data_IF_777576348585
#
_entry.id   IF_777576348585
#
_cell.length_a   1.000
_cell.length_b   1.000
_cell.length_c   1.000
_cell.angle_alpha   90.00
_cell.angle_beta   90.00
_cell.angle_gamma   90.00
#
_symmetry.space_group_name_H-M   'P 1'
#
loop_
_entity.id
_entity.type
_entity.pdbx_description
1 polymer ?
#
# COMPACT_ATOMS: atom_id res chain seq x y z
N UNK A 1 -5.79 -8.29 22.78
CA UNK A 1 -6.03 -6.96 21.93
C UNK A 1 -6.90 -7.79 21.62
N UNK A 2 -7.83 -6.30 21.02
CA UNK A 2 -9.16 -7.13 20.27
C UNK A 2 -8.71 -6.49 19.10
N UNK A 3 -9.09 -8.18 17.75
CA UNK A 3 -8.47 -7.80 16.75
C UNK A 3 -9.71 -6.96 15.87
N UNK A 4 -9.56 -6.05 15.40
CA UNK A 4 -9.89 -5.02 14.36
C UNK A 4 -10.51 -5.34 13.26
N UNK A 5 -11.79 -5.76 12.50
CA UNK A 5 -12.08 -6.28 11.16
C UNK A 5 -12.69 -4.98 10.28
N UNK A 6 -12.09 -5.00 9.33
CA UNK A 6 -12.56 -3.82 8.08
C UNK A 6 -12.81 -4.54 7.52
N UNK A 7 -14.30 -3.82 6.41
CA UNK A 7 -14.40 -3.80 5.00
C UNK A 7 -13.71 -3.12 3.93
N UNK A 8 -13.46 -4.20 3.15
CA UNK A 8 -13.14 -3.05 1.68
C UNK A 8 -14.17 -3.24 0.70
N UNK A 9 -14.99 -2.27 0.26
CA UNK A 9 -15.76 -2.08 -0.53
C UNK A 9 -15.08 -2.10 -1.60
N UNK A 10 -14.97 -3.55 -2.90
CA UNK A 10 -14.16 -3.33 -3.94
C UNK A 10 -15.41 -3.70 -5.31
N UNK A 11 -14.58 -2.60 -6.69
CA UNK A 11 -15.01 -3.04 -7.19
C UNK A 11 -14.56 -2.99 -8.68
N UNK A 12 -15.13 -3.72 -10.27
CA UNK A 12 -14.27 -3.32 -10.92
C UNK A 12 -13.85 -1.62 -11.53
N UNK A 13 -12.62 -2.09 -12.12
CA UNK A 13 -11.59 -0.75 -12.17
C UNK A 13 -11.95 0.52 -11.00
N UNK A 14 -11.96 0.09 -9.71
CA UNK A 14 -11.25 0.35 -8.67
C UNK A 14 -10.01 0.69 -9.37
N UNK A 15 -9.48 1.69 -7.88
CA UNK A 15 -8.02 2.15 -8.70
C UNK A 15 -7.05 1.42 -7.69
N UNK A 16 -6.16 1.08 -8.48
CA UNK A 16 -5.27 0.26 -7.98
C UNK A 16 -4.16 -0.02 -6.11
N UNK A 17 -3.42 1.62 -6.35
CA UNK A 17 -3.58 1.78 -5.05
C UNK A 17 -4.30 2.00 -4.34
N UNK A 18 -5.32 2.72 -4.45
CA UNK A 18 -6.47 2.86 -3.54
C UNK A 18 -7.16 1.68 -2.78
N UNK A 19 -6.85 0.66 -3.61
CA UNK A 19 -7.55 -0.56 -2.92
C UNK A 19 -6.50 -1.22 -2.00
N UNK A 20 -5.25 -1.70 -2.86
CA UNK A 20 -4.02 -2.49 -2.39
C UNK A 20 -3.42 -1.99 -1.04
N UNK A 21 -2.73 -0.59 -1.19
CA UNK A 21 -2.54 0.16 0.11
C UNK A 21 -2.84 0.11 1.70
N UNK A 22 -4.77 0.60 1.57
CA UNK A 22 -5.30 0.26 2.68
C UNK A 22 -5.17 -1.38 2.98
N UNK A 23 -5.68 -2.16 2.37
CA UNK A 23 -5.85 -3.64 2.40
C UNK A 23 -4.39 -4.67 2.70
N UNK A 24 -3.08 -4.25 2.42
CA UNK A 24 -2.50 -5.14 2.57
C UNK A 24 -1.55 -4.24 4.18
N UNK A 25 -1.72 -2.49 4.23
CA UNK A 25 -1.20 -1.79 5.61
C UNK A 25 -1.68 -1.94 6.37
N UNK A 26 -3.34 -1.94 6.39
CA UNK A 26 -4.32 -2.61 7.32
C UNK A 26 -4.31 -3.92 8.19
N UNK A 27 -3.87 -4.69 6.93
CA UNK A 27 -3.26 -5.88 8.00
C UNK A 27 -1.81 -6.05 8.50
N UNK A 28 -0.80 -5.42 7.99
CA UNK A 28 0.36 -5.34 8.46
C UNK A 28 0.37 -4.87 10.24
N UNK A 29 -0.57 -3.47 10.13
CA UNK A 29 -1.25 -3.53 11.77
C UNK A 29 -1.76 -4.24 12.33
N UNK A 30 -2.09 -5.42 11.81
CA UNK A 30 -2.70 -6.34 12.49
C UNK A 30 -4.08 -6.07 12.72
N UNK A 31 -4.38 -5.58 11.50
CA UNK A 31 -6.62 -5.56 11.40
C UNK A 31 -6.85 -6.15 10.41
N UNK A 32 -7.65 -7.13 10.45
CA UNK A 32 -8.57 -8.32 9.68
C UNK A 32 -9.15 -7.58 8.30
N UNK A 33 -8.43 -7.71 7.33
CA UNK A 33 -10.01 -6.73 5.82
C UNK A 33 -10.04 -8.10 5.15
N UNK A 34 -11.49 -7.94 5.45
CA UNK A 34 -12.20 -8.26 3.99
C UNK A 34 -12.44 -7.92 2.91
N UNK A 35 -12.10 -8.00 1.76
CA UNK A 35 -12.38 -7.29 0.28
C UNK A 35 -13.40 -8.04 -0.25
N UNK A 36 -14.73 -7.39 -1.07
CA UNK A 36 -16.09 -7.73 -1.07
C UNK A 36 -16.04 -7.03 -2.49
N UNK A 37 -17.33 -7.23 -3.64
CA UNK A 37 -17.42 -6.79 -4.66
C UNK A 37 -18.97 -7.18 -5.02
N UNK A 38 -19.67 -6.72 -4.84
CA UNK A 38 -21.19 -7.36 -4.97
C UNK A 38 -21.14 -7.65 -6.57
N UNK A 39 -22.37 -9.26 -6.32
CA UNK A 39 -22.30 -10.08 -7.82
C UNK A 39 -21.02 -11.25 -7.67
N UNK A 40 -19.55 -10.78 -6.65
CA UNK A 40 -18.51 -11.91 -6.80
C UNK A 40 -18.45 -12.36 -5.55
N UNK A 41 -17.48 -13.37 -5.51
CA UNK A 41 -17.20 -13.73 -4.32
C UNK A 41 -16.11 -14.14 -4.31
N UNK A 42 -15.75 -14.77 -2.44
CA UNK A 42 -14.23 -14.57 -2.48
C UNK A 42 -13.82 -15.74 -3.24
N UNK A 43 -12.32 -15.65 -3.80
CA UNK A 43 -11.94 -16.07 -4.78
C UNK A 43 -11.87 -15.11 -6.30
N UNK A 44 -13.05 -14.52 -6.93
CA UNK A 44 -13.55 -13.86 -7.86
C UNK A 44 -12.08 -13.23 -7.65
N UNK A 45 -11.74 -12.36 -9.18
CA UNK A 45 -10.88 -10.85 -9.39
C UNK A 45 -11.38 -9.92 -9.96
N UNK A 46 -11.08 -8.46 -9.74
CA UNK A 46 -11.35 -7.27 -9.95
C UNK A 46 -10.30 -7.24 -10.93
N UNK A 47 -10.76 -6.54 -12.10
CA UNK A 47 -9.24 -5.60 -12.65
C UNK A 47 -9.52 -4.01 -12.15
N UNK A 48 -8.66 -3.81 -11.73
CA UNK A 48 -7.90 -2.62 -11.09
C UNK A 48 -7.66 -1.28 -12.43
N UNK A 49 -7.93 0.20 -12.28
CA UNK A 49 -7.36 1.03 -12.99
C UNK A 49 -6.50 1.74 -11.99
N UNK A 50 -5.31 1.95 -13.09
CA UNK A 50 -3.94 3.16 -12.62
C UNK A 50 -3.82 4.12 -13.01
N UNK A 51 -4.63 5.68 -12.09
CA UNK A 51 -4.73 6.79 -12.85
C UNK A 51 -3.51 7.66 -12.40
N UNK A 52 -3.10 8.06 -13.95
CA UNK A 52 -2.05 8.74 -13.91
C UNK A 52 -1.85 10.47 -14.07
N UNK A 53 -1.68 10.94 -13.43
CA UNK A 53 -1.55 12.45 -14.31
C UNK A 53 -0.03 12.54 -14.98
N UNK A 54 -0.33 12.74 -16.23
CA UNK A 54 0.51 12.94 -17.54
C UNK A 54 0.72 14.40 -17.78
N UNK A 55 -0.11 15.20 -17.45
CA UNK A 55 0.56 16.55 -17.44
C UNK A 55 -0.80 17.01 -18.68
N UNK A 56 -1.85 16.50 -18.83
CA UNK A 56 -3.39 16.87 -19.29
C UNK A 56 -4.34 17.40 -18.71
N UNK A 57 -5.48 17.67 -19.42
CA UNK A 57 -6.36 18.81 -18.20
C UNK A 57 -6.92 17.78 -17.49
N UNK A 58 -6.95 15.90 -17.67
CA UNK A 58 -7.01 15.04 -16.47
C UNK A 58 -6.02 13.66 -16.86
N UNK A 59 -6.35 12.73 -15.96
CA UNK A 59 -5.87 11.87 -15.54
C UNK A 59 -5.83 10.85 -17.14
N UNK A 60 -4.43 10.05 -17.53
CA UNK A 60 -4.67 8.85 -18.36
C UNK A 60 -4.98 7.76 -17.44
N UNK A 61 -5.32 6.97 -17.97
CA UNK A 61 -5.77 5.33 -17.33
C UNK A 61 -5.39 4.48 -18.55
N UNK A 62 -4.82 2.99 -17.52
CA UNK A 62 -4.17 2.11 -18.37
C UNK A 62 -4.98 0.78 -17.05
N UNK A 63 -4.63 -0.44 -17.26
CA UNK A 63 -4.84 -1.35 -16.62
C UNK A 63 -4.12 -1.79 -15.57
N UNK A 64 -4.52 -2.47 -14.41
CA UNK A 64 -3.64 -2.53 -12.92
C UNK A 64 -3.29 -3.82 -12.93
N UNK A 65 -3.10 -4.45 -11.68
CA UNK A 65 -3.29 -5.58 -11.13
C UNK A 65 -5.00 -6.35 -11.31
N UNK A 66 -4.95 -7.42 -11.38
CA UNK A 66 -6.08 -8.38 -11.02
C UNK A 66 -6.01 -8.49 -9.35
N UNK A 67 -7.06 -7.78 -9.07
CA UNK A 67 -7.05 -7.76 -7.16
C UNK A 67 -7.98 -8.99 -6.92
N UNK A 68 -7.42 -9.78 -6.09
CA UNK A 68 -8.47 -10.90 -5.54
C UNK A 68 -9.21 -10.77 -4.41
N UNK A 69 -10.18 -11.16 -4.45
CA UNK A 69 -11.05 -10.90 -3.30
C UNK A 69 -10.89 -11.71 -2.82
N UNK A 70 -11.33 -11.73 -0.93
CA UNK A 70 -10.91 -12.44 -0.42
C UNK A 70 -12.77 -13.17 1.08
N UNK A 71 -13.14 -12.30 0.34
CA UNK A 71 -14.64 -12.46 1.03
C UNK A 71 -16.01 -12.72 0.17
N UNK A 72 -17.11 -12.88 0.34
CA UNK A 72 -18.05 -12.88 -0.59
C UNK A 72 -18.84 -11.67 -0.35
N UNK A 73 -19.65 -10.86 -1.11
CA UNK A 73 -20.60 -9.57 -0.77
C UNK A 73 -21.94 -10.55 -0.27
N UNK A 74 -22.49 -11.16 -0.56
CA UNK A 74 -23.69 -11.47 -0.23
C UNK A 74 -23.65 -11.93 1.03
N UNK A 75 -22.74 -12.83 1.43
CA UNK A 75 -22.75 -13.14 3.32
C UNK A 75 -22.10 -12.15 4.01
N UNK A 76 -21.68 -10.64 3.83
CA UNK A 76 -21.43 -9.72 4.64
C UNK A 76 -22.27 -9.46 5.53
N UNK A 77 -21.99 -9.53 6.67
CA UNK A 77 -22.75 -9.06 8.39
C UNK A 77 -21.67 -7.66 8.66
N UNK A 78 -22.82 -6.23 8.46
CA UNK A 78 -21.92 -5.27 8.49
C UNK A 78 -22.24 -5.31 9.97
N UNK A 79 -22.67 -5.77 10.92
CA UNK A 79 -22.37 -5.96 12.47
C UNK A 79 -20.92 -6.64 12.93
N UNK A 80 -20.09 -7.50 12.05
CA UNK A 80 -18.79 -7.97 12.29
C UNK A 80 -17.61 -6.74 12.09
N UNK A 81 -18.33 -6.19 11.81
CA UNK A 81 -16.64 -5.52 11.24
C UNK A 81 -16.46 -3.86 12.29
N UNK A 82 -15.61 -3.29 12.29
CA UNK A 82 -15.50 -2.19 12.64
C UNK A 82 -15.52 -0.80 11.92
N UNK A 83 -15.27 -1.18 10.86
CA UNK A 83 -14.90 -0.02 9.65
C UNK A 83 -14.93 -0.30 8.63
N UNK A 84 -15.65 0.69 7.37
CA UNK A 84 -15.77 0.34 6.11
C UNK A 84 -14.47 1.30 5.20
N UNK A 85 -13.80 0.48 4.22
CA UNK A 85 -12.72 1.09 3.63
C UNK A 85 -13.64 1.48 1.68
N UNK A 86 -13.52 2.36 1.33
CA UNK A 86 -14.07 2.78 -0.40
C UNK A 86 -13.11 2.70 -0.84
N UNK A 87 -12.56 2.48 -1.60
CA UNK A 87 -11.65 3.05 -3.00
C UNK A 87 -12.28 3.90 -3.96
N UNK A 88 -11.73 4.44 -4.53
CA UNK A 88 -12.09 5.49 -5.66
C UNK A 88 -11.72 4.46 -7.11
N UNK A 89 -11.23 5.88 -7.73
CA UNK A 89 -10.93 4.81 -9.50
C UNK A 89 -12.53 4.99 -10.17
N UNK A 90 -12.99 4.21 -11.28
CA UNK A 90 -13.91 4.47 -11.71
C UNK A 90 -15.45 3.16 -11.35
N UNK A 91 -14.57 2.36 -10.27
CA UNK A 91 -15.97 1.72 -9.53
C UNK A 91 -16.86 2.31 -8.78
N UNK A 92 -16.74 2.99 -7.94
CA UNK A 92 -17.77 4.12 -6.99
C UNK A 92 -18.76 4.80 -8.23
N UNK A 93 -18.50 4.79 -9.26
CA UNK A 93 -19.80 5.78 -10.26
C UNK A 93 -21.25 4.30 -10.29
N UNK A 94 -20.88 3.24 -10.76
CA UNK A 94 -21.60 2.39 -11.20
C UNK A 94 -22.18 1.72 -9.48
N UNK A 95 -20.99 1.41 -8.74
CA UNK A 95 -21.32 1.07 -7.12
C UNK A 95 -22.37 1.76 -6.26
N UNK A 96 -22.62 3.44 -6.79
CA UNK A 96 -23.80 3.96 -6.45
C UNK A 96 -25.00 3.81 -7.20
N UNK A 97 -25.01 2.93 -7.91
CA UNK A 97 -26.14 3.04 -8.75
C UNK A 97 -26.30 1.47 -8.06
N UNK A 98 -26.28 0.08 -7.01
CA UNK A 98 -26.58 -0.96 -6.48
C UNK A 98 -27.00 -0.01 -5.30
N UNK A 99 -28.31 -0.41 -4.94
CA UNK A 99 -28.89 -0.19 -3.59
C UNK A 99 -28.78 -1.21 -2.59
N UNK A 100 -27.76 -2.38 -3.04
CA UNK A 100 -27.20 -3.63 -2.21
C UNK A 100 -26.02 -2.53 -1.31
N UNK A 101 -25.42 -1.93 -2.36
CA UNK A 101 -23.82 -1.11 -1.47
C UNK A 101 -24.41 0.00 -0.68
N UNK A 102 -25.30 1.30 -1.36
CA UNK A 102 -26.12 1.88 -0.62
C UNK A 102 -26.47 1.18 0.63
N UNK A 103 -27.07 -0.06 0.78
CA UNK A 103 -27.71 0.14 1.81
C UNK A 103 -26.52 -0.40 2.78
N UNK A 104 -25.72 -1.57 2.28
CA UNK A 104 -24.88 -1.48 2.76
C UNK A 104 -23.70 -0.37 3.79
N UNK A 105 -23.88 1.04 2.92
CA UNK A 105 -22.91 1.89 3.30
C UNK A 105 -23.67 2.71 4.47
N UNK A 106 -25.21 2.43 4.66
CA UNK A 106 -26.34 3.49 5.06
C UNK A 106 -26.28 2.82 6.57
N UNK A 107 -26.02 1.09 6.70
CA UNK A 107 -25.71 0.54 8.40
C UNK A 107 -24.57 0.59 8.67
N UNK A 108 -23.45 0.99 7.99
CA UNK A 108 -22.32 1.65 8.83
C UNK A 108 -22.05 2.86 9.17
N UNK A 109 -23.00 3.83 8.63
CA UNK A 109 -22.97 5.23 8.71
C UNK A 109 -24.16 5.47 10.11
N UNK A 110 -25.37 4.92 10.18
CA UNK A 110 -26.42 4.79 11.17
C UNK A 110 -25.71 4.01 12.40
N UNK A 111 -24.63 3.63 12.09
CA UNK A 111 -23.88 2.65 13.49
C UNK A 111 -22.65 3.11 13.86
N UNK A 112 -22.51 4.53 13.30
CA UNK A 112 -21.54 5.30 13.30
C UNK A 112 -19.86 5.09 13.64
N UNK A 113 -20.26 3.61 12.47
CA UNK A 113 -18.47 2.86 12.32
C UNK A 113 -17.34 3.81 11.93
N UNK A 114 -16.03 3.65 11.88
CA UNK A 114 -15.31 4.20 10.66
C UNK A 114 -15.36 3.95 9.56
N UNK A 115 -15.98 5.21 9.19
CA UNK A 115 -15.90 5.27 7.46
C UNK A 115 -14.95 5.69 6.41
N UNK A 116 -14.18 4.99 5.85
CA UNK A 116 -12.89 5.68 4.85
C UNK A 116 -12.79 5.91 3.61
N UNK A 117 -13.06 6.97 2.82
CA UNK A 117 -13.31 7.32 1.45
C UNK A 117 -12.46 7.90 0.59
N UNK A 118 -11.98 7.34 -0.31
CA UNK A 118 -11.08 8.23 -1.16
C UNK A 118 -11.56 8.33 -2.32
N UNK A 119 -10.89 9.57 -2.73
CA UNK A 119 -10.58 10.29 -4.74
C UNK A 119 -12.68 10.27 -4.95
N UNK A 120 -12.84 9.24 -5.76
CA UNK A 120 -14.31 9.31 -6.14
C UNK A 120 -15.32 8.41 -5.26
N UNK A 121 -14.57 7.36 -4.33
CA UNK A 121 -15.54 6.38 -3.25
C UNK A 121 -16.37 7.18 -2.49
N UNK A 122 -15.92 8.51 -2.82
CA UNK A 122 -17.42 9.76 -1.88
C UNK A 122 -18.35 10.05 -2.91
N UNK A 123 -18.70 9.08 -4.15
CA UNK A 123 -19.98 9.36 -5.30
C UNK A 123 -21.25 8.28 -4.34
N UNK A 124 -20.39 7.02 -3.71
CA UNK A 124 -20.96 6.17 -2.94
C UNK A 124 -21.88 6.39 -1.71
N UNK A 125 -21.13 7.01 -0.98
CA UNK A 125 -21.34 7.88 0.20
C UNK A 125 -22.37 9.18 -0.05
N UNK A 126 -22.20 9.88 -0.72
CA UNK A 126 -23.32 10.90 -1.73
C UNK A 126 -24.43 9.94 -1.77
N UNK A 127 -24.63 8.87 -2.82
CA UNK A 127 -26.01 8.23 -3.31
C UNK A 127 -26.65 7.83 -2.12
N UNK A 128 -25.95 7.38 -1.32
CA UNK A 128 -26.49 6.55 0.22
C UNK A 128 -26.99 7.42 1.31
N UNK A 129 -26.78 8.84 1.01
CA UNK A 129 -27.13 10.12 1.36
C UNK A 129 -26.88 10.42 2.91
N UNK A 130 -25.64 10.17 3.25
CA UNK A 130 -24.23 9.62 4.76
C UNK A 130 -23.68 10.98 4.48
N UNK A 131 -23.78 11.99 4.16
CA UNK A 131 -22.92 13.40 3.62
C UNK A 131 -23.45 14.65 3.61
N UNK A 132 -24.87 14.30 4.58
CA UNK A 132 -25.62 15.63 4.56
C UNK A 132 -24.66 16.43 5.76
N UNK A 133 -24.22 17.75 5.98
CA UNK A 133 -24.24 18.41 6.82
C UNK A 133 -22.53 18.04 7.41
N UNK A 134 -22.09 16.94 6.82
CA UNK A 134 -20.81 15.96 6.87
C UNK A 134 -19.45 17.03 6.50
N UNK A 135 -18.51 17.44 6.72
CA UNK A 135 -17.24 17.43 6.45
C UNK A 135 -16.76 16.95 5.57
N UNK A 136 -16.25 16.71 4.20
CA UNK A 136 -15.78 16.26 3.81
C UNK A 136 -14.54 16.72 2.42
N UNK A 137 -13.41 16.28 2.02
CA UNK A 137 -12.93 16.35 0.62
C UNK A 137 -13.27 14.96 -0.83
N UNK A 138 -12.65 15.41 -1.56
CA UNK A 138 -12.72 14.10 -2.58
C UNK A 138 -11.96 14.45 -3.62
N UNK A 139 -11.89 14.21 -5.04
CA UNK A 139 -11.52 13.81 -5.85
C UNK A 139 -11.75 15.22 -5.98
N UNK A 140 -11.46 16.29 -6.84
CA UNK A 140 -11.94 17.49 -7.08
C UNK A 140 -12.90 17.28 -8.04
N UNK A 141 -13.35 16.66 -9.10
CA UNK A 141 -14.58 16.65 -10.19
C UNK A 141 -16.01 15.71 -8.90
N UNK A 142 -15.40 15.34 -7.82
CA UNK A 142 -16.51 14.76 -7.20
C UNK A 142 -17.25 16.35 -6.30
N UNK A 143 -17.06 17.44 -6.73
CA UNK A 143 -17.04 18.47 -5.75
C UNK A 143 -18.34 18.58 -6.00
N UNK A 144 -19.58 19.19 -6.85
CA UNK A 144 -20.46 19.05 -7.13
C UNK A 144 -21.68 18.66 -7.08
N UNK A 145 -21.19 16.99 -6.84
CA UNK A 145 -22.13 15.84 -6.11
C UNK A 145 -22.18 15.69 -4.62
N UNK A 146 -20.85 16.05 -4.20
CA UNK A 146 -21.18 16.60 -2.68
C UNK A 146 -22.05 17.33 -1.95
N UNK A 147 -21.80 18.43 -3.00
CA UNK A 147 -22.46 20.10 -2.59
C UNK A 147 -23.43 19.91 -2.74
N UNK A 148 -24.44 19.20 -3.98
CA UNK A 148 -25.74 18.81 -4.13
C UNK A 148 -26.60 17.78 -3.21
N UNK A 149 -25.24 16.83 -2.73
CA UNK A 149 -25.63 15.98 -1.43
C UNK A 149 -25.88 16.49 0.06
N UNK A 150 -25.38 17.95 0.14
CA UNK A 150 -25.60 18.72 1.40
C UNK A 150 -24.14 18.85 2.32
N UNK A 151 -22.78 18.35 1.66
CA UNK A 151 -22.05 18.05 2.41
C UNK A 151 -20.92 19.75 2.37
N UNK A 152 -20.26 19.65 3.90
CA UNK A 152 -20.04 21.37 3.58
C UNK A 152 -18.25 20.95 3.14
N UNK A 153 -18.06 21.22 1.61
CA UNK A 153 -17.22 20.97 0.89
C UNK A 153 -15.84 21.50 1.50
N UNK A 154 -14.51 21.21 1.72
CA UNK A 154 -13.35 21.07 1.74
C UNK A 154 -12.58 21.00 0.26
N UNK A 155 -11.73 22.54 -0.02
CA UNK A 155 -10.90 21.82 -1.29
C UNK A 155 -9.67 21.09 -1.15
N UNK A 156 -9.32 20.09 -1.94
CA UNK A 156 -8.12 19.85 -2.31
C UNK A 156 -6.60 20.46 -2.91
N UNK A 157 -6.48 21.44 -1.51
CA UNK A 157 -5.25 22.51 -2.23
C UNK A 157 -3.90 21.76 -2.39
N UNK A 158 -3.79 20.13 -2.49
CA UNK A 158 -3.08 18.92 -2.98
C UNK A 158 -3.57 18.17 -2.89
N UNK A 159 -3.11 17.06 -3.57
CA UNK A 159 -3.84 15.56 -4.03
C UNK A 159 -3.47 14.37 -2.80
N UNK A 160 -2.26 15.62 -1.57
CA UNK A 160 -2.65 14.81 -0.29
C UNK A 160 -3.60 14.80 0.67
N UNK A 161 -4.58 15.88 0.28
CA UNK A 161 -5.85 16.27 1.47
C UNK A 161 -6.45 15.37 2.15
N UNK A 162 -6.75 15.55 3.43
CA UNK A 162 -7.39 14.44 3.83
C UNK A 162 -8.30 15.39 4.76
N UNK A 163 -9.58 14.54 5.22
CA UNK A 163 -10.60 15.61 5.71
C UNK A 163 -11.22 14.58 6.83
N UNK A 164 -11.13 14.44 8.53
CA UNK A 164 -12.13 14.08 9.23
C UNK A 164 -12.94 14.92 9.77
N UNK A 165 -14.04 14.04 10.01
CA UNK A 165 -15.57 14.83 10.70
C UNK A 165 -15.83 13.87 11.46
N UNK A 166 -15.83 13.46 12.83
CA UNK A 166 -16.21 12.33 13.25
C UNK A 166 -15.74 10.97 13.02
N UNK A 167 -16.52 9.97 12.51
CA UNK A 167 -16.58 8.60 12.02
C UNK A 167 -15.99 8.64 10.46
N UNK A 168 -15.94 9.36 9.57
CA UNK A 168 -15.85 9.66 8.39
C UNK A 168 -14.72 10.50 8.25
N UNK A 169 -13.50 9.61 7.53
CA UNK A 169 -12.66 10.13 6.77
C UNK A 169 -12.42 10.29 5.31
N UNK A 170 -11.66 11.24 5.45
CA UNK A 170 -12.01 11.04 3.24
C UNK A 170 -10.75 11.82 2.81
N UNK A 171 -10.33 11.08 1.99
CA UNK A 171 -8.87 12.02 1.13
C UNK A 171 -9.47 12.29 -0.43
N UNK A 172 -8.29 13.08 -0.63
CA UNK A 172 -8.37 13.51 -2.48
C UNK A 172 -8.37 12.42 -2.98
N UNK A 173 -6.97 11.84 -3.00
CA UNK A 173 -6.25 10.77 -3.91
C UNK A 173 -5.43 10.21 -3.17
N UNK A 174 -4.70 8.90 -3.86
CA UNK A 174 -3.88 7.85 -3.50
C UNK A 174 -2.88 8.85 -2.94
N UNK A 175 -1.96 9.81 -3.08
CA UNK A 175 -1.29 10.76 -2.66
C UNK A 175 -1.44 11.32 -1.15
N UNK A 176 -2.18 11.11 -0.33
CA UNK A 176 -3.22 11.67 0.47
C UNK A 176 -3.16 10.10 1.38
N UNK A 177 -3.11 8.95 0.80
CA UNK A 177 -2.86 7.68 1.66
C UNK A 177 -1.97 7.35 3.02
N UNK A 178 -1.38 7.59 3.50
CA UNK A 178 -0.40 8.43 4.81
C UNK A 178 -1.40 8.63 6.06
N UNK A 179 -1.73 9.92 5.70
CA UNK A 179 -2.66 10.62 6.40
C UNK A 179 -3.95 9.86 6.54
N UNK A 180 -4.69 9.40 5.25
CA UNK A 180 -6.05 8.91 5.18
C UNK A 180 -6.08 7.29 6.03
N UNK A 181 -4.78 6.60 5.80
CA UNK A 181 -4.65 5.45 7.42
C UNK A 181 -4.30 5.22 8.07
N UNK A 182 -3.56 6.71 8.14
CA UNK A 182 -3.09 7.17 9.88
C UNK A 182 -4.51 7.54 11.29
N UNK A 183 -5.30 8.12 10.35
CA UNK A 183 -6.46 8.81 10.45
C UNK A 183 -7.76 7.68 10.94
N UNK A 184 -7.79 6.85 9.81
CA UNK A 184 -8.68 5.81 9.53
C UNK A 184 -8.55 4.45 10.93
N UNK A 185 -6.94 4.29 11.33
CA UNK A 185 -6.61 3.64 12.20
C UNK A 185 -6.94 4.20 13.37
N UNK A 186 -6.82 5.67 14.32
CA UNK A 186 -7.07 6.26 15.11
C UNK A 186 -8.86 6.30 14.84
N UNK A 187 -9.84 6.40 13.93
CA UNK A 187 -10.91 6.23 14.07
C UNK A 187 -11.52 5.20 14.87
N UNK A 188 -10.61 3.98 14.03
CA UNK A 188 -10.72 2.37 14.96
C UNK A 188 -10.25 2.27 16.46
N UNK A 189 -10.12 3.27 16.97
CA UNK A 189 -9.19 3.42 18.19
C UNK A 189 -7.54 2.86 18.58
N UNK A 190 -7.01 2.80 17.53
CA UNK A 190 -5.93 2.45 17.33
C UNK A 190 -4.55 3.40 17.38
N UNK A 191 -3.73 2.98 17.85
CA UNK A 191 -2.24 3.97 18.44
C UNK A 191 -1.38 3.52 18.15
N UNK A 192 -0.38 4.68 17.93
CA UNK A 192 1.08 4.02 17.09
C UNK A 192 2.08 4.46 17.98
N UNK A 193 2.91 3.67 18.59
CA UNK A 193 4.20 3.56 18.92
C UNK A 193 5.49 3.69 18.34
N UNK A 194 6.67 3.95 18.62
CA UNK A 194 7.87 3.51 17.71
C UNK A 194 8.32 4.08 16.90
N UNK A 195 7.44 5.10 16.22
CA UNK A 195 7.72 5.13 14.96
C UNK A 195 8.30 6.67 14.00
N UNK A 196 8.95 7.29 15.61
CA UNK A 196 10.09 8.23 15.05
C UNK A 196 11.58 7.44 14.47
N UNK A 197 11.36 6.61 13.42
CA UNK A 197 12.30 6.35 12.63
C UNK A 197 12.58 7.00 10.79
N UNK A 198 13.60 6.56 10.85
CA UNK A 198 13.98 7.16 9.40
C UNK A 198 14.54 5.98 8.46
N UNK A 199 13.78 6.19 7.11
CA UNK A 199 13.74 4.55 6.37
C UNK A 199 13.95 5.29 5.23
N UNK A 200 15.00 4.37 4.46
CA UNK A 200 15.74 4.91 3.08
C UNK A 200 14.77 3.27 1.85
N UNK A 201 14.60 3.71 0.93
CA UNK A 201 14.09 3.23 0.03
C UNK A 201 15.18 3.15 -1.41
N UNK A 202 15.14 2.19 -1.63
CA UNK A 202 16.40 2.27 -3.09
C UNK A 202 15.84 1.74 -4.26
N UNK A 203 15.39 2.94 -4.95
CA UNK A 203 14.63 2.79 -6.33
C UNK A 203 15.15 2.72 -7.09
N UNK A 204 14.24 2.27 -8.41
CA UNK A 204 14.39 2.04 -9.66
C UNK A 204 13.54 2.37 -10.79
N UNK A 205 14.14 2.42 -12.19
CA UNK A 205 13.38 2.22 -13.10
C UNK A 205 12.59 0.99 -13.29
N UNK A 206 11.17 0.51 -13.52
CA UNK A 206 10.92 -0.38 -13.58
C UNK A 206 11.02 -1.41 -12.05
N UNK A 207 11.02 -0.57 -10.75
CA UNK A 207 10.73 -1.66 -9.74
C UNK A 207 9.24 -1.78 -10.21
N UNK A 208 8.97 -3.00 -9.10
CA UNK A 208 7.61 -3.07 -9.16
C UNK A 208 6.31 -2.12 -8.06
N UNK A 209 5.38 -2.32 -9.24
CA UNK A 209 4.35 -1.08 -8.83
C UNK A 209 3.97 -0.86 -6.88
N UNK A 210 3.38 -2.22 -6.53
CA UNK A 210 2.72 -2.20 -5.62
C UNK A 210 4.47 -2.21 -4.63
N UNK A 211 4.60 -3.47 -4.85
CA UNK A 211 6.61 -3.61 -3.75
C UNK A 211 6.99 -2.35 -3.61
N UNK A 212 7.06 -1.37 -4.51
CA UNK A 212 7.54 0.35 -3.78
C UNK A 212 6.17 0.76 -2.59
N UNK A 213 5.16 1.15 -3.34
CA UNK A 213 4.07 2.10 -3.11
C UNK A 213 3.40 1.76 -1.86
N UNK A 214 3.70 -0.04 -1.58
CA UNK A 214 2.55 -0.19 -0.64
C UNK A 214 3.33 -0.26 0.93
N UNK A 215 4.72 -0.53 0.71
CA UNK A 215 5.50 -0.62 2.10
C UNK A 215 6.10 0.86 2.23
N UNK A 216 6.12 1.88 0.94
CA UNK A 216 6.17 2.83 1.15
C UNK A 216 5.32 3.95 2.39
N UNK A 217 4.03 3.74 1.60
CA UNK A 217 2.78 4.29 2.42
C UNK A 217 2.42 3.62 3.52
N UNK A 218 2.53 2.64 3.76
CA UNK A 218 2.58 1.76 5.26
C UNK A 218 3.38 2.40 6.43
N UNK A 219 5.07 2.28 5.79
CA UNK A 219 5.82 3.04 6.90
C UNK A 219 5.49 4.58 7.12
N UNK A 220 4.71 5.07 5.98
CA UNK A 220 4.51 6.72 6.25
C UNK A 220 3.48 7.25 6.94
N UNK A 221 2.15 5.76 6.76
CA UNK A 221 1.14 6.20 7.57
C UNK A 221 1.52 6.11 9.10
N UNK A 222 2.26 4.81 9.71
CA UNK A 222 2.32 4.98 10.74
C UNK A 222 3.77 5.94 11.27
N UNK A 223 3.84 7.03 10.85
CA UNK A 223 4.28 8.17 11.09
C UNK A 223 6.40 8.44 11.11
N UNK A 224 6.97 7.00 10.38
CA UNK A 224 7.52 7.33 10.06
C UNK A 224 8.18 8.29 8.88
N UNK A 225 9.63 8.95 8.71
CA UNK A 225 10.08 9.69 7.60
C UNK A 225 10.62 8.71 6.47
N UNK A 226 10.37 8.79 5.74
CA UNK A 226 10.42 7.73 4.58
C UNK A 226 10.93 8.52 3.46
N UNK A 227 12.39 8.02 2.81
CA UNK A 227 13.00 8.79 1.78
C UNK A 227 13.13 7.56 0.79
N UNK A 228 12.91 8.25 -0.05
CA UNK A 228 13.06 7.25 -1.50
C UNK A 228 14.00 7.76 -2.62
N UNK A 229 14.75 6.94 -3.08
CA UNK A 229 15.96 7.88 -4.09
C UNK A 229 16.31 6.49 -5.23
N UNK A 230 17.10 7.33 -6.36
CA UNK A 230 17.39 6.47 -7.25
C UNK A 230 19.15 7.00 -7.80
N UNK A 231 20.07 5.99 -8.07
CA UNK A 231 21.07 6.52 -8.59
C UNK A 231 20.70 7.47 -9.73
N UNK A 232 21.33 8.75 -10.27
CA UNK A 232 21.21 10.05 -11.30
C UNK A 232 20.07 10.29 -10.95
N UNK A 233 19.44 10.48 -10.31
CA UNK A 233 18.29 11.35 -10.05
C UNK A 233 18.16 11.95 -8.95
N UNK A 234 17.02 13.16 -8.59
CA UNK A 234 17.00 14.07 -7.20
C UNK A 234 15.40 13.98 -6.93
N UNK A 235 15.54 14.63 -5.69
CA UNK A 235 13.80 14.59 -5.22
C UNK A 235 13.09 15.90 -6.23
N UNK A 236 12.11 14.98 -6.73
CA UNK A 236 10.89 15.21 -7.23
C UNK A 236 11.04 14.90 -9.16
N UNK A 237 11.98 14.13 -9.14
CA UNK A 237 12.17 12.97 -10.46
C UNK A 237 11.22 12.31 -10.16
N UNK A 238 10.57 11.11 -11.30
CA UNK A 238 10.22 9.91 -11.57
C UNK A 238 10.89 8.61 -11.58
N UNK A 239 10.14 7.52 -11.11
CA UNK A 239 10.73 6.13 -11.66
C UNK A 239 9.24 5.65 -12.56
N UNK A 240 9.48 5.54 -13.61
CA UNK A 240 8.30 4.31 -13.94
C UNK A 240 8.52 3.29 -13.25
N UNK A 241 7.25 2.34 -13.10
CA UNK A 241 6.95 1.14 -12.13
C UNK A 241 6.25 0.02 -13.37
N UNK A 242 6.55 -1.08 -13.13
CA UNK A 242 6.06 -2.47 -13.97
C UNK A 242 5.39 -3.04 -12.76
N UNK A 243 3.93 -3.47 -13.51
CA UNK A 243 2.84 -4.18 -13.06
C UNK A 243 3.40 -5.13 -13.52
N UNK A 244 3.41 -6.32 -12.59
CA UNK A 244 3.68 -8.14 -12.25
C UNK A 244 2.54 -8.51 -12.15
N UNK A 245 1.87 -9.39 -12.76
CA UNK A 245 0.45 -10.19 -12.47
C UNK A 245 0.57 -11.64 -13.79
N UNK A 246 0.11 -12.16 -12.88
CA UNK A 246 -0.27 -14.02 -13.09
C UNK A 246 -1.55 -13.90 -13.98
N UNK A 247 -1.26 -14.11 -15.49
CA UNK A 247 -2.48 -14.08 -16.24
C UNK A 247 -2.40 -15.49 -17.28
N UNK A 248 -2.25 -16.57 -16.39
CA UNK A 248 -2.68 -17.66 -17.23
C UNK A 248 -0.64 -18.32 -17.76
N UNK A 249 0.13 -17.73 -17.93
CA UNK A 249 1.01 -18.27 -18.50
C UNK A 249 2.09 -18.81 -17.57
N UNK A 250 3.45 -19.86 -17.89
CA UNK A 250 4.40 -19.89 -17.10
C UNK A 250 5.11 -18.74 -16.34
N UNK A 251 4.92 -17.75 -16.31
CA UNK A 251 5.55 -16.18 -15.45
C UNK A 251 4.69 -15.23 -15.65
N UNK A 252 5.17 -14.15 -14.67
CA UNK A 252 4.30 -13.49 -14.55
C UNK A 252 4.32 -11.95 -16.10
N UNK A 253 2.71 -11.96 -16.37
CA UNK A 253 3.13 -10.78 -17.73
C UNK A 253 3.40 -9.01 -16.70
N UNK A 254 4.32 -8.47 -17.80
CA UNK A 254 4.67 -7.20 -17.23
C UNK A 254 3.65 -5.75 -17.82
N UNK A 255 3.53 -5.32 -17.37
CA UNK A 255 2.72 -4.06 -17.97
C UNK A 255 2.53 -2.33 -17.05
N UNK A 256 3.22 -1.09 -17.80
CA UNK A 256 3.41 0.19 -17.00
C UNK A 256 2.35 0.34 -16.05
N UNK A 257 3.07 0.77 -15.19
CA UNK A 257 2.30 1.02 -13.77
C UNK A 257 2.03 2.32 -13.32
N UNK A 258 2.17 2.86 -12.26
CA UNK A 258 2.36 4.17 -12.03
C UNK A 258 3.73 4.84 -12.08
N UNK A 259 3.68 6.43 -12.03
CA UNK A 259 5.28 7.22 -11.95
C UNK A 259 5.54 7.00 -10.52
N UNK A 260 6.56 6.70 -9.57
CA UNK A 260 6.95 6.77 -8.34
C UNK A 260 7.52 8.03 -8.56
N UNK A 261 7.37 8.82 -7.70
CA UNK A 261 7.87 10.16 -7.52
C UNK A 261 9.04 10.10 -6.27
N UNK A 262 10.36 10.35 -6.37
CA UNK A 262 11.57 10.07 -5.55
C UNK A 262 11.53 11.73 -4.54
N UNK A 263 11.74 11.03 -3.65
CA UNK A 263 11.85 12.63 -2.37
C UNK A 263 12.91 13.33 -1.96
N UNK A 264 14.26 12.22 -2.05
CA UNK A 264 15.32 12.76 -1.86
C UNK A 264 16.37 12.50 -3.07
N UNK A 265 17.68 12.77 -2.91
CA UNK A 265 18.55 12.71 -3.70
C UNK A 265 19.74 11.58 -3.80
N UNK A 266 19.91 11.06 -4.36
CA UNK A 266 20.22 9.50 -4.09
C UNK A 266 21.96 10.42 -3.57
N UNK A 267 22.78 11.53 -3.96
CA UNK A 267 24.01 11.74 -3.83
C UNK A 267 24.02 12.16 -2.93
N UNK A 268 23.28 13.04 -2.01
CA UNK A 268 23.16 13.72 -0.50
C UNK A 268 22.67 12.23 0.37
N UNK A 269 22.70 11.16 -0.04
CA UNK A 269 22.02 10.14 0.89
C UNK A 269 23.30 9.88 2.29
N UNK A 270 22.94 10.24 3.75
CA UNK A 270 24.09 9.15 4.28
C UNK A 270 23.46 8.19 4.80
N UNK A 271 23.87 6.95 4.72
CA UNK A 271 23.23 5.69 5.31
C UNK A 271 23.19 6.09 7.15
N UNK A 272 24.39 6.53 7.81
CA UNK A 272 24.39 6.70 8.99
C UNK A 272 22.81 7.47 9.41
N UNK A 273 22.20 8.31 9.02
CA UNK A 273 21.10 9.03 9.23
C UNK A 273 19.93 8.05 9.13
N UNK A 274 19.53 7.12 8.51
CA UNK A 274 18.30 6.23 8.25
C UNK A 274 18.12 4.93 9.70
N UNK A 275 17.67 4.49 10.06
CA UNK A 275 17.83 3.29 10.97
C UNK A 275 17.07 2.10 9.79
N UNK A 276 16.57 1.89 8.64
CA UNK A 276 16.00 1.26 8.53
C UNK A 276 16.44 1.27 6.56
N UNK A 277 17.12 -0.09 5.78
CA UNK A 277 16.84 0.20 4.38
C UNK A 277 15.67 -0.68 4.00
N UNK A 278 14.82 -0.44 2.95
CA UNK A 278 13.70 -1.21 2.22
C UNK A 278 14.75 -1.24 0.51
N UNK A 279 13.92 -2.38 -0.07
CA UNK A 279 14.54 -2.88 -1.50
C UNK A 279 13.11 -3.57 -2.06
N UNK A 280 12.84 -2.66 -2.97
CA UNK A 280 11.70 -3.16 -3.61
C UNK A 280 12.19 -4.16 -4.83
N UNK A 281 11.44 -4.90 -4.82
CA UNK A 281 11.93 -5.93 -6.21
C UNK A 281 11.17 -5.41 -7.84
N UNK A 282 10.85 -6.04 -8.66
CA UNK A 282 10.28 -5.62 -10.03
C UNK A 282 11.72 -5.69 -11.01
N UNK A 283 11.90 -4.89 -11.97
CA UNK A 283 13.36 -4.81 -12.42
C UNK A 283 14.10 -4.07 -12.46
N UNK A 284 13.78 -3.24 -11.33
CA UNK A 284 14.83 -2.46 -10.99
C UNK A 284 16.29 -2.97 -10.51
N UNK A 285 15.95 -4.28 -9.28
CA UNK A 285 16.91 -4.59 -8.27
C UNK A 285 18.24 -5.05 -9.13
N UNK A 286 17.66 -5.72 -10.65
CA UNK A 286 18.75 -6.29 -11.55
C UNK A 286 20.34 -5.41 -12.11
N UNK A 287 19.51 -4.34 -12.56
CA UNK A 287 20.80 -3.28 -13.27
C UNK A 287 21.17 -2.43 -11.78
N UNK A 288 20.55 -2.23 -10.79
CA UNK A 288 20.98 -1.29 -9.41
C UNK A 288 21.79 -1.98 -8.90
N UNK A 289 22.21 -3.18 -8.72
CA UNK A 289 23.02 -4.40 -8.07
C UNK A 289 24.57 -4.06 -9.14
N UNK A 290 24.16 -3.79 -10.42
CA UNK A 290 25.94 -3.25 -10.65
C UNK A 290 26.40 -1.78 -10.04
N UNK A 291 25.65 -1.13 -9.46
CA UNK A 291 26.53 0.09 -9.09
C UNK A 291 26.73 0.07 -7.90
N UNK A 292 27.96 0.57 -7.86
CA UNK A 292 29.00 0.20 -6.78
C UNK A 292 28.74 0.74 -5.31
N UNK A 293 27.60 2.21 -5.76
CA UNK A 293 27.06 2.84 -4.78
C UNK A 293 25.99 2.63 -3.93
N UNK A 294 24.93 1.97 -4.43
CA UNK A 294 23.97 0.91 -4.21
C UNK A 294 24.76 -0.35 -3.50
N UNK A 295 25.59 -0.98 -4.17
CA UNK A 295 26.44 -2.27 -3.19
C UNK A 295 26.96 -1.64 -1.65
N UNK A 296 27.36 -0.58 -1.77
CA UNK A 296 28.24 0.30 -0.53
C UNK A 296 27.25 0.43 0.48
N UNK A 297 25.94 1.40 0.31
CA UNK A 297 24.42 1.15 1.01
C UNK A 297 24.40 0.16 1.56
N UNK A 298 24.04 -0.80 0.72
CA UNK A 298 23.38 -2.28 1.44
C UNK A 298 24.69 -2.78 2.40
N UNK A 299 25.75 -3.10 1.72
CA UNK A 299 26.48 -3.19 2.75
C UNK A 299 26.74 -2.55 4.27
N UNK A 300 26.71 -1.57 3.79
CA UNK A 300 27.07 -0.02 5.29
C UNK A 300 25.62 -0.53 6.30
N UNK A 301 24.65 -1.04 5.47
CA UNK A 301 23.29 -1.23 6.86
C UNK A 301 23.73 -2.85 7.34
N UNK A 302 23.84 -3.89 6.48
CA UNK A 302 24.23 -4.64 6.61
C UNK A 302 25.20 -4.87 7.74
N UNK A 303 26.64 -4.29 7.58
CA UNK A 303 27.34 -4.20 8.52
C UNK A 303 27.48 -3.93 10.30
N UNK A 304 26.29 -2.76 10.01
CA UNK A 304 25.50 -2.43 11.08
C UNK A 304 24.77 -3.02 12.19
N UNK A 305 24.52 -4.03 10.98
CA UNK A 305 23.08 -4.49 11.89
C UNK A 305 21.74 -3.93 11.95
N UNK A 306 21.56 -2.93 11.26
CA UNK A 306 20.67 -2.20 10.51
C UNK A 306 19.60 -3.26 10.08
N UNK A 307 18.45 -2.64 10.45
CA UNK A 307 17.09 -3.43 9.90
C UNK A 307 17.29 -3.22 8.31
N UNK A 308 17.31 -4.55 7.61
CA UNK A 308 17.52 -4.50 5.96
C UNK A 308 16.17 -5.26 5.77
N UNK A 309 14.97 -4.93 4.66
CA UNK A 309 13.79 -5.06 4.07
C UNK A 309 14.07 -5.17 2.72
N UNK A 310 13.82 -7.15 2.39
CA UNK A 310 13.98 -6.62 0.48
C UNK A 310 13.05 -7.65 0.10
N UNK A 311 12.42 -7.54 -1.07
CA UNK A 311 11.47 -8.48 -1.94
C UNK A 311 11.34 -8.61 -3.10
N UNK A 312 11.35 -9.86 -3.22
CA UNK A 312 10.80 -10.25 -4.72
C UNK A 312 12.40 -10.41 -5.60
N UNK A 313 12.85 -9.60 -6.29
CA UNK A 313 13.64 -9.59 -6.65
C UNK A 313 15.21 -8.41 -6.18
N UNK A 314 15.07 -7.51 -4.95
CA UNK A 314 15.66 -6.98 -4.39
C UNK A 314 16.49 -7.84 -3.95
N UNK A 315 16.61 -9.14 -3.52
CA UNK A 315 17.87 -9.76 -3.11
C UNK A 315 18.69 -9.98 -4.35
N UNK A 316 18.81 -9.58 -5.34
CA UNK A 316 19.50 -9.56 -6.47
C UNK A 316 21.16 -8.51 -5.72
N UNK A 317 20.84 -7.32 -5.36
CA UNK A 317 20.85 -6.15 -4.56
C UNK A 317 22.50 -6.91 -3.33
N UNK A 318 21.71 -7.79 -3.01
CA UNK A 318 21.87 -7.92 -1.43
C UNK A 318 23.27 -9.47 -1.67
N UNK A 319 22.33 -9.89 -3.05
CA UNK A 319 23.78 -11.15 -3.62
C UNK A 319 24.51 -10.58 -4.11
N UNK A 320 24.57 -9.32 -4.73
CA UNK A 320 25.90 -9.00 -5.05
C UNK A 320 26.68 -7.97 -4.65
N UNK A 321 26.32 -7.64 -3.16
CA UNK A 321 26.75 -6.88 -2.62
C UNK A 321 27.77 -8.10 -1.62
N UNK A 322 27.54 -8.98 -1.66
CA UNK A 322 27.67 -10.24 -0.78
C UNK A 322 27.42 -10.23 0.71
N UNK A 323 26.21 -9.78 0.33
CA UNK A 323 26.12 -9.82 2.01
C UNK A 323 25.09 -10.91 2.31
N UNK A 324 24.83 -11.80 1.52
CA UNK A 324 23.97 -13.39 1.87
C UNK A 324 24.57 -14.24 2.24
N UNK A 325 26.21 -14.26 2.12
CA UNK A 325 27.19 -15.32 2.75
C UNK A 325 26.75 -15.96 4.14
N UNK A 326 26.20 -17.06 4.13
CA UNK A 326 25.79 -17.49 5.54
C UNK A 326 24.69 -17.18 6.08
N UNK A 327 24.04 -16.33 5.75
CA UNK A 327 22.40 -15.70 5.97
C UNK A 327 20.99 -16.97 5.23
N UNK A 328 20.18 -16.75 6.33
CA UNK A 328 18.91 -17.32 5.57
C UNK A 328 17.78 -16.44 4.75
N UNK A 329 17.45 -16.31 3.76
CA UNK A 329 16.81 -15.43 3.11
C UNK A 329 15.60 -16.64 2.19
N UNK A 330 14.47 -15.43 1.78
CA UNK A 330 13.75 -16.14 0.41
C UNK A 330 14.04 -14.66 -0.31
N UNK A 331 13.10 -15.58 -1.42
CA UNK A 331 13.26 -14.18 -2.47
C UNK A 331 12.25 -14.65 -4.06
N UNK A 332 11.88 -14.09 -4.41
CA UNK A 332 11.13 -14.39 -6.01
C UNK A 332 11.52 -16.10 -6.37
N UNK A 333 10.60 -16.79 -6.39
CA UNK A 333 11.31 -18.22 -6.51
C UNK A 333 12.78 -18.27 -7.99
N UNK A 334 12.35 -17.49 -8.81
CA UNK A 334 13.45 -17.59 -9.66
C UNK A 334 14.95 -17.05 -9.24
N UNK A 335 14.80 -16.45 -8.44
CA UNK A 335 15.65 -15.63 -7.62
C UNK A 335 16.56 -16.04 -6.74
N UNK A 336 15.74 -17.55 -6.57
CA UNK A 336 16.86 -18.36 -5.63
C UNK A 336 18.28 -18.84 -6.25
N UNK A 337 18.31 -18.92 -7.29
CA UNK A 337 19.81 -18.77 -7.94
C UNK A 337 20.56 -17.50 -7.86
N UNK A 338 20.22 -16.56 -7.31
CA UNK A 338 21.22 -15.28 -6.71
C UNK A 338 21.52 -16.03 -5.02
N UNK A 339 20.55 -15.93 -4.49
CA UNK A 339 21.03 -16.45 -3.12
C UNK A 339 21.67 -17.46 -2.94
N UNK A 340 21.24 -18.29 -3.57
CA UNK A 340 22.30 -19.71 -3.60
C UNK A 340 23.51 -19.31 -3.75
N UNK A 341 23.86 -18.91 -5.26
CA UNK A 341 25.44 -18.76 -5.54
C UNK A 341 26.12 -17.28 -4.79
N UNK A 342 25.16 -16.31 -3.96
CA UNK A 342 25.49 -15.43 -3.27
C UNK A 342 26.03 -16.36 -1.99
N UNK A 343 25.67 -17.46 -1.48
CA UNK A 343 26.03 -18.24 -0.22
C UNK A 343 25.04 -17.92 1.01
N UNK A 344 23.61 -17.48 0.51
CA UNK A 344 22.77 -17.79 0.95
C UNK A 344 22.31 -19.10 1.10
N UNK A 345 21.04 -19.34 2.64
CA UNK A 345 20.40 -20.56 2.60
C UNK A 345 18.99 -19.91 2.29
N UNK A 346 18.29 -20.50 1.34
CA UNK A 346 17.40 -20.26 0.61
C UNK A 346 16.26 -21.05 1.91
N UNK A 347 15.20 -20.14 1.82
CA UNK A 347 13.89 -20.34 2.41
C UNK A 347 13.04 -20.23 1.30
N UNK A 348 11.97 -21.62 1.49
CA UNK A 348 10.84 -21.80 0.61
C UNK A 348 10.12 -21.14 0.66
N UNK A 349 9.41 -19.84 -0.45
CA UNK A 349 8.15 -19.12 0.19
C UNK A 349 6.76 -19.75 0.11
N UNK A 350 6.49 -20.47 0.60
CA UNK A 350 4.99 -21.28 0.84
C UNK A 350 4.60 -21.19 2.10
N UNK A 351 3.71 -20.88 1.93
CA UNK A 351 2.76 -19.33 0.80
C UNK A 351 3.92 -18.01 0.46
N UNK A 352 3.34 -18.28 -0.77
CA UNK A 352 3.83 -16.76 -1.70
C UNK A 352 3.78 -15.56 -0.38
N UNK A 353 2.91 -15.27 0.40
CA UNK A 353 2.84 -14.24 1.41
C UNK A 353 3.62 -14.27 2.29
N UNK A 354 4.49 -14.98 2.74
CA UNK A 354 4.98 -15.70 3.81
C UNK A 354 6.37 -14.74 3.74
N UNK A 355 6.57 -14.30 4.62
CA UNK A 355 7.86 -13.29 5.01
C UNK A 355 9.06 -13.85 6.03
N UNK A 356 10.44 -13.85 6.06
CA UNK A 356 11.50 -14.46 6.67
C UNK A 356 12.22 -13.41 7.76
N UNK A 357 12.33 -13.19 8.70
CA UNK A 357 13.67 -12.27 9.46
C UNK A 357 14.68 -13.50 9.82
N UNK A 358 15.50 -13.35 9.37
CA UNK A 358 17.10 -13.58 9.74
C UNK A 358 18.26 -12.79 10.23
N UNK A 359 18.16 -12.46 11.63
CA UNK A 359 18.83 -11.49 12.59
C UNK A 359 18.37 -9.82 12.30
N UNK A 360 18.90 -9.06 11.43
CA UNK A 360 18.56 -7.99 10.71
C UNK A 360 17.90 -7.67 9.55
N UNK A 361 17.78 -8.92 8.91
CA UNK A 361 17.49 -9.08 7.26
C UNK A 361 16.18 -9.47 7.41
N UNK A 362 14.54 -8.79 6.56
CA UNK A 362 13.40 -9.20 6.46
C UNK A 362 13.67 -9.86 5.05
N UNK A 363 12.99 -11.04 4.34
CA UNK A 363 12.67 -10.63 3.12
C UNK A 363 11.27 -11.68 2.34
N UNK A 364 11.00 -11.01 2.37
CA UNK A 364 9.72 -11.66 0.98
C UNK A 364 9.58 -11.49 -0.44
N UNK A 365 8.94 -12.75 -0.76
CA UNK A 365 8.77 -13.56 -2.32
C UNK A 365 8.20 -12.82 -3.20
N UNK A 366 7.15 -11.93 -2.77
CA UNK A 366 6.63 -11.10 -4.43
C UNK A 366 5.52 -10.13 -3.25
N UNK A 367 4.95 -9.27 -3.94
CA UNK A 367 3.70 -8.22 -3.15
C UNK A 367 2.40 -9.21 -3.02
N UNK A 368 2.07 -10.28 -2.46
CA UNK A 368 1.01 -11.04 -1.91
C UNK A 368 1.62 -10.77 -0.10
N UNK A 369 3.02 -10.98 -0.26
CA UNK A 369 3.52 -10.43 1.28
C UNK A 369 3.78 -9.66 1.92
N UNK A 370 3.36 -8.25 1.53
CA UNK A 370 3.02 -6.79 2.17
C UNK A 370 3.06 -7.11 3.34
N UNK A 371 2.20 -7.47 4.06
CA UNK A 371 1.68 -7.91 5.29
C UNK A 371 2.31 -8.22 6.45
N UNK A 372 3.03 -9.32 5.99
CA UNK A 372 4.02 -9.50 6.71
C UNK A 372 5.57 -9.14 6.74
N UNK A 373 5.63 -8.59 5.49
CA UNK A 373 7.07 -7.86 5.41
C UNK A 373 7.17 -6.46 5.70
N UNK A 374 5.81 -5.81 6.15
CA UNK A 374 6.37 -4.46 6.77
C UNK A 374 5.93 -4.92 8.15
N UNK A 375 5.16 -6.15 8.85
CA UNK A 375 5.29 -6.00 10.30
C UNK A 375 5.93 -7.07 10.52
N UNK A 376 6.92 -7.38 9.92
CA UNK A 376 8.41 -7.80 10.62
C UNK A 376 9.55 -6.71 10.49
N UNK A 377 9.15 -5.96 9.27
CA UNK A 377 10.07 -5.29 9.71
C UNK A 377 9.65 -3.85 11.04
N UNK A 378 8.18 -3.49 10.72
CA UNK A 378 8.26 -3.24 12.25
C UNK A 378 8.67 -3.49 13.20
N UNK A 379 8.52 -5.04 13.60
CA UNK A 379 8.90 -5.87 15.23
C UNK A 379 10.21 -5.45 15.05
N UNK A 380 11.61 -5.45 13.89
CA UNK A 380 12.85 -5.12 14.03
C UNK A 380 12.91 -3.45 14.43
N UNK A 381 12.39 -2.68 13.77
CA UNK A 381 12.12 -1.35 14.48
C UNK A 381 10.98 -1.05 15.31
N UNK A 382 10.80 -1.69 16.47
CA UNK A 382 9.62 -1.34 17.80
C UNK A 382 9.21 -0.91 17.65
N UNK A 383 8.47 -0.62 16.35
CA UNK A 383 7.05 0.11 15.53
C UNK A 383 5.78 -1.21 16.20
N UNK A 384 4.91 -0.31 17.14
CA UNK A 384 3.51 -1.20 17.57
C UNK A 384 2.21 -0.54 17.33
N UNK A 385 1.39 -1.15 16.45
CA UNK A 385 -0.02 -0.63 16.35
C UNK A 385 -0.66 -1.71 17.44
N UNK A 386 -1.44 -0.43 18.32
CA UNK A 386 -2.18 -1.19 19.69
C UNK A 386 -3.83 -0.61 19.43
N UNK A 387 -5.01 -1.39 19.43
CA UNK A 387 -6.67 -0.72 19.93
C UNK A 387 -6.73 -1.27 20.85
N UNK A 388 -7.63 -0.15 21.17
CA UNK A 388 -8.58 -0.31 22.40
C UNK A 388 -9.65 -0.43 22.03
N UNK A 389 -10.98 -0.91 23.13
CA UNK A 389 -11.60 -1.07 22.81
C UNK A 389 -13.09 -0.11 23.27
N UNK A 390 -13.55 0.54 22.22
CA UNK A 390 -14.09 1.82 22.58
C UNK A 390 -15.47 1.27 23.30
N UNK A 391 -15.66 1.38 24.61
CA UNK A 391 -16.99 1.45 25.37
C UNK A 391 -18.24 1.37 25.62
#
# INVERSE_FOLDING_TARGET
MAAKRVLLLCGDYMEDYEAMVPFQALQAYGVSVDAVCPGKKAGDACPTAVHKPIGHQTYAESKGHNFALNASFDEVDAAAYDGLVIPGGRAPEYLAMDEKVLALVRKFSDAKKAIASVCHGQLILAAAGVVRDRTCTAYPAVKPVLVAAGAKWVEADTMKKCVVDGNLVTAAAYDGHPEFISLFVKALGGSVAGADKRILFLCGDYMEDYEVMVPFQALQALGCHVDAVCPDKGAGDKCPTAIHDFEGDQTYSEKPGHDFALNASFDSVDASSYDALVIPGGRAPEYLALNEKVLSLAKGFMDKGKPVASICHGQQILAAAGVLEGRKCTAYPAVKLNVVLGGGTWLEPDPIHRCFTDGNLVTGAAWPAHPEFVAQLMALLGIKVSFTNQE
#
